data_IF_223087972894
#
_entry.id   IF_223087972894
#
_cell.length_a   1.000
_cell.length_b   1.000
_cell.length_c   1.000
_cell.angle_alpha   90.00
_cell.angle_beta   90.00
_cell.angle_gamma   90.00
#
_symmetry.space_group_name_H-M   'P 1'
#
loop_
_entity.id
_entity.type
_entity.pdbx_description
1 polymer ?
#
# COMPACT_ATOMS: atom_id res chain seq x y z
N UNK A 1 -6.26 -25.92 0.96
CA UNK A 1 -7.78 -25.28 0.78
C UNK A 1 -7.55 -23.77 0.67
N UNK A 2 -7.06 -22.81 1.64
CA UNK A 2 -7.08 -21.85 1.87
C UNK A 2 -5.58 -20.98 0.28
N UNK A 3 -5.05 -21.72 -0.28
CA UNK A 3 -4.11 -21.28 -1.65
C UNK A 3 -4.89 -21.63 -2.64
N UNK A 4 -5.70 -22.43 -2.92
CA UNK A 4 -6.78 -22.61 -3.78
C UNK A 4 -7.66 -21.49 -4.12
N UNK A 5 -8.38 -21.32 -3.03
CA UNK A 5 -9.23 -20.03 -2.86
C UNK A 5 -8.55 -18.80 -3.12
N UNK A 6 -7.38 -18.21 -2.90
CA UNK A 6 -6.95 -17.12 -2.87
C UNK A 6 -6.49 -17.20 -4.29
N UNK A 7 -5.56 -18.31 -4.84
CA UNK A 7 -5.63 -18.16 -6.78
C UNK A 7 -6.32 -18.22 -7.30
N UNK A 8 -7.98 -18.79 -6.91
CA UNK A 8 -8.82 -18.67 -7.76
C UNK A 8 -9.18 -17.53 -7.77
N UNK A 9 -9.44 -16.57 -6.68
CA UNK A 9 -9.54 -15.05 -6.18
C UNK A 9 -8.92 -14.35 -7.31
N UNK A 10 -7.94 -14.92 -7.45
CA UNK A 10 -6.62 -13.55 -8.12
C UNK A 10 -6.25 -14.44 -9.94
N UNK A 11 -6.92 -15.34 -9.73
CA UNK A 11 -7.55 -15.55 -11.60
C UNK A 11 -8.81 -15.64 -12.26
N UNK A 12 -9.64 -15.54 -11.40
CA UNK A 12 -11.29 -14.71 -12.14
C UNK A 12 -10.97 -13.60 -11.69
N UNK A 13 -10.97 -12.83 -10.20
CA UNK A 13 -10.66 -11.81 -10.02
C UNK A 13 -10.21 -10.47 -10.57
N UNK A 14 -8.55 -11.15 -10.87
CA UNK A 14 -7.57 -10.39 -11.93
C UNK A 14 -7.20 -8.90 -11.10
N UNK A 15 -7.62 -7.85 -12.08
CA UNK A 15 -7.55 -6.96 -11.81
C UNK A 15 -8.47 -6.23 -10.73
N UNK A 16 -9.67 -6.82 -10.26
CA UNK A 16 -10.61 -6.62 -9.64
C UNK A 16 -10.34 -6.93 -8.44
N UNK A 17 -9.52 -8.07 -8.19
CA UNK A 17 -9.20 -9.04 -6.88
C UNK A 17 -8.20 -7.67 -6.36
N UNK A 18 -6.97 -7.46 -7.23
CA UNK A 18 -6.30 -6.64 -6.97
C UNK A 18 -6.48 -5.28 -5.92
N UNK A 19 -7.26 -4.27 -7.01
CA UNK A 19 -8.36 -3.59 -6.59
C UNK A 19 -8.41 -3.60 -5.03
N UNK A 20 -9.55 -4.84 -4.88
CA UNK A 20 -10.03 -5.10 -3.41
C UNK A 20 -9.28 -5.22 -2.48
N UNK A 21 -8.14 -6.32 -2.62
CA UNK A 21 -7.15 -6.71 -1.71
C UNK A 21 -6.75 -5.26 -1.80
N UNK A 22 -5.58 -4.55 -2.07
CA UNK A 22 -4.65 -3.73 -1.75
C UNK A 22 -5.41 -2.74 -0.86
N UNK A 23 -6.61 -2.22 -1.74
CA UNK A 23 -7.67 -0.90 -1.22
C UNK A 23 -8.49 -1.30 0.29
N UNK A 24 -8.83 -2.53 0.72
CA UNK A 24 -8.82 -3.01 2.11
C UNK A 24 -8.15 -3.22 3.23
N UNK A 25 -6.46 -3.31 2.62
CA UNK A 25 -5.42 -3.61 3.30
C UNK A 25 -5.16 -2.55 4.35
N UNK A 26 -5.10 -1.43 4.07
CA UNK A 26 -5.07 -0.60 5.43
C UNK A 26 -6.16 -0.38 6.68
N UNK A 27 -7.11 -0.68 6.35
CA UNK A 27 -8.37 -1.20 7.57
C UNK A 27 -7.75 -2.44 8.58
N UNK A 28 -6.92 -3.48 7.42
CA UNK A 28 -6.54 -4.92 7.62
C UNK A 28 -5.08 -4.25 9.11
N UNK A 29 -5.00 -3.51 8.16
CA UNK A 29 -3.06 -3.06 8.98
C UNK A 29 -3.86 -2.09 10.42
N UNK A 30 -4.69 -1.37 10.82
CA UNK A 30 -5.23 -1.00 11.46
C UNK A 30 -5.70 -1.65 13.03
N UNK A 31 -6.09 -3.00 12.67
CA UNK A 31 -6.25 -3.70 13.04
C UNK A 31 -5.04 -4.88 14.20
N UNK A 32 -4.07 -4.40 13.08
CA UNK A 32 -2.99 -5.64 13.59
C UNK A 32 -3.52 -6.75 12.80
N UNK A 33 -4.17 -7.57 12.19
CA UNK A 33 -4.69 -8.64 11.65
C UNK A 33 -3.85 -8.73 10.36
N UNK A 34 -2.81 -8.33 9.84
CA UNK A 34 -2.22 -8.31 8.53
C UNK A 34 -0.72 -9.17 8.57
N UNK A 35 -0.98 -9.06 10.01
CA UNK A 35 0.93 -9.61 10.41
C UNK A 35 0.35 -11.06 10.53
N UNK A 36 -0.51 -11.61 10.79
CA UNK A 36 -1.34 -12.69 10.47
C UNK A 36 -1.50 -13.31 9.19
N UNK A 37 -1.36 -12.98 8.19
CA UNK A 37 -1.12 -13.18 6.68
C UNK A 37 0.46 -13.48 6.43
N UNK A 38 1.58 -13.71 7.00
CA UNK A 38 2.68 -13.76 7.37
C UNK A 38 2.92 -15.75 6.98
N UNK A 39 2.03 -16.76 7.31
CA UNK A 39 1.79 -18.30 7.13
C UNK A 39 1.08 -18.27 5.75
N UNK A 40 0.66 -17.21 5.20
CA UNK A 40 -0.17 -17.30 4.06
C UNK A 40 0.72 -17.22 2.98
N UNK A 41 1.72 -16.20 3.05
CA UNK A 41 2.80 -15.84 2.32
C UNK A 41 3.69 -16.72 2.46
N UNK A 42 3.99 -17.54 3.42
CA UNK A 42 4.53 -18.41 3.37
C UNK A 42 4.32 -19.44 2.28
N UNK A 43 2.95 -20.30 2.79
CA UNK A 43 2.65 -21.37 1.91
C UNK A 43 1.87 -21.14 0.32
N UNK A 44 1.54 -19.78 -0.32
CA UNK A 44 2.00 -19.51 -1.43
C UNK A 44 3.40 -19.90 -2.26
N UNK A 45 4.27 -19.67 -1.31
CA UNK A 45 5.80 -19.70 -1.80
C UNK A 45 6.18 -21.36 -1.94
N UNK A 46 5.79 -22.17 -0.70
CA UNK A 46 5.89 -23.08 -0.80
C UNK A 46 4.94 -24.22 -1.46
N UNK A 47 3.84 -23.65 -2.01
CA UNK A 47 3.08 -24.50 -2.88
C UNK A 47 3.12 -24.31 -3.85
N UNK A 48 3.30 -22.78 -4.54
CA UNK A 48 3.75 -22.48 -6.02
C UNK A 48 4.82 -21.76 -6.33
N UNK A 49 5.72 -21.88 -5.88
CA UNK A 49 6.91 -21.06 -5.84
C UNK A 49 7.20 -19.30 -5.60
N UNK A 50 5.95 -19.00 -5.75
CA UNK A 50 5.79 -17.56 -5.83
C UNK A 50 4.25 -16.73 -4.93
N UNK A 51 4.21 -15.98 -4.55
CA UNK A 51 3.73 -14.89 -3.71
C UNK A 51 3.29 -13.29 -4.33
N UNK A 52 2.09 -13.75 -4.82
CA UNK A 52 1.51 -12.69 -5.77
C UNK A 52 0.66 -11.97 -5.06
N UNK A 53 0.29 -12.08 -3.82
CA UNK A 53 -0.31 -11.59 -2.51
C UNK A 53 0.55 -10.64 -2.06
N UNK A 54 1.57 -10.16 -2.11
CA UNK A 54 2.75 -9.58 -0.72
C UNK A 54 2.99 -8.52 -2.04
N UNK A 55 3.06 -8.25 -3.26
CA UNK A 55 2.98 -7.32 -3.74
C UNK A 55 1.80 -6.42 -4.35
N UNK A 56 0.63 -7.02 -4.28
CA UNK A 56 -0.73 -6.35 -4.22
C UNK A 56 -0.81 -5.44 -2.53
N UNK A 57 -0.56 -6.22 -1.89
CA UNK A 57 -0.95 -5.66 -0.21
C UNK A 57 -0.28 -4.52 -0.47
N UNK A 58 1.47 -4.60 -0.63
CA UNK A 58 2.46 -3.54 -0.44
C UNK A 58 2.03 -2.21 -0.82
N UNK A 59 1.15 -1.92 -2.07
CA UNK A 59 0.54 -0.99 -2.07
C UNK A 59 -0.63 -0.42 -1.22
N UNK A 60 -1.18 -1.06 -0.24
CA UNK A 60 -1.82 -0.42 0.82
C UNK A 60 -0.54 0.86 1.35
N UNK A 61 0.41 0.52 1.86
CA UNK A 61 1.60 1.16 2.46
C UNK A 61 2.21 2.25 0.86
N UNK A 62 1.97 1.75 -0.26
CA UNK A 62 2.17 3.30 -1.51
C UNK A 62 1.55 4.32 -1.19
N UNK A 63 0.04 3.71 -1.09
CA UNK A 63 -1.16 4.74 -0.92
C UNK A 63 -1.01 5.47 0.02
N UNK A 64 -0.44 4.89 1.48
CA UNK A 64 -0.05 6.20 1.97
C UNK A 64 1.01 7.07 2.26
N UNK A 65 2.30 6.68 1.32
CA UNK A 65 3.17 7.64 0.73
C UNK A 65 2.12 8.45 0.10
N UNK A 66 2.22 7.95 -0.89
CA UNK A 66 1.20 9.48 -1.25
C UNK A 66 0.72 10.21 -1.09
N UNK A 67 -0.62 9.88 -0.01
CA UNK A 67 -1.38 11.12 0.51
C UNK A 67 -0.32 11.77 1.39
N UNK A 68 0.75 11.10 1.95
CA UNK A 68 1.46 11.88 2.79
C UNK A 68 2.31 12.76 2.35
N UNK A 69 2.82 12.73 1.02
CA UNK A 69 3.13 13.99 0.30
C UNK A 69 2.23 15.09 -0.08
N UNK A 70 0.86 14.12 -0.31
CA UNK A 70 -0.01 15.13 -1.21
C UNK A 70 -0.33 16.04 0.09
N UNK A 71 -0.41 15.74 1.46
CA UNK A 71 -0.59 16.66 2.66
C UNK A 71 0.26 17.55 3.13
N UNK A 72 1.70 17.01 3.31
CA UNK A 72 3.02 17.64 3.38
C UNK A 72 3.21 19.01 2.41
N UNK A 73 2.83 18.80 1.09
CA UNK A 73 2.83 20.13 0.18
C UNK A 73 1.48 20.92 0.23
N UNK A 74 0.55 20.19 0.81
CA UNK A 74 -0.51 21.51 0.68
C UNK A 74 -1.29 21.99 1.96
N UNK A 75 -0.42 21.30 3.38
CA UNK A 75 -0.42 21.78 4.30
C UNK A 75 0.27 23.19 4.85
N UNK A 76 -0.69 24.01 5.83
CA UNK A 76 0.14 25.07 6.47
C UNK A 76 0.82 24.38 7.87
N UNK A 77 0.20 23.45 8.61
CA UNK A 77 0.62 23.51 10.07
C UNK A 77 1.76 22.66 10.01
N UNK A 78 2.81 23.34 10.58
CA UNK A 78 3.98 22.75 10.90
C UNK A 78 4.56 21.70 11.63
N UNK A 79 3.55 21.28 12.61
CA UNK A 79 3.65 20.10 13.52
C UNK A 79 3.64 19.18 12.23
N UNK A 80 2.59 19.10 11.88
CA UNK A 80 2.06 18.21 10.65
C UNK A 80 2.96 17.77 9.77
N UNK A 81 3.92 19.08 9.15
CA UNK A 81 4.71 18.81 8.23
C UNK A 81 5.92 18.13 8.79
N UNK A 82 6.27 18.65 9.91
CA UNK A 82 7.61 17.76 10.71
C UNK A 82 7.14 16.31 10.61
N UNK A 83 6.05 15.47 11.52
CA UNK A 83 5.38 14.38 11.72
C UNK A 83 5.58 13.40 10.00
N UNK A 84 4.93 14.24 8.76
CA UNK A 84 5.00 13.64 7.76
C UNK A 84 6.49 13.58 7.69
N UNK A 85 7.37 14.96 7.23
CA UNK A 85 8.67 14.70 7.20
C UNK A 85 9.53 13.65 7.74
N UNK A 86 9.09 12.99 8.80
CA UNK A 86 9.82 11.99 9.88
C UNK A 86 9.39 10.72 9.48
N UNK A 87 7.92 10.37 9.16
CA UNK A 87 7.40 9.18 8.79
C UNK A 87 7.71 9.21 6.95
N UNK A 88 7.95 9.56 6.39
CA UNK A 88 7.85 9.36 4.62
C UNK A 88 9.29 8.23 4.90
N UNK A 89 10.12 8.73 4.98
CA UNK A 89 11.75 7.96 4.41
C UNK A 89 11.21 6.64 5.09
N UNK A 90 10.54 6.22 6.21
CA UNK A 90 10.56 4.92 6.91
C UNK A 90 9.28 4.38 6.32
N UNK A 91 7.93 5.17 5.56
CA UNK A 91 6.94 4.49 4.91
C UNK A 91 7.16 4.03 3.55
N UNK A 92 8.32 5.13 2.62
CA UNK A 92 9.22 4.73 1.40
C UNK A 92 9.50 2.67 1.61
N UNK A 93 10.27 2.78 2.63
CA UNK A 93 11.23 1.63 3.28
C UNK A 93 10.00 0.41 3.94
N UNK A 94 8.37 1.07 3.59
CA UNK A 94 7.62 -0.22 3.57
C UNK A 94 7.14 -0.42 5.38
N UNK A 95 7.66 0.47 6.25
CA UNK A 95 7.13 0.66 7.44
C UNK A 95 6.03 1.88 7.44
N UNK A 96 4.81 1.92 7.21
CA UNK A 96 3.85 2.36 6.84
C UNK A 96 2.80 3.02 8.61
N UNK A 97 3.18 2.44 9.66
CA UNK A 97 2.25 2.64 10.74
C UNK A 97 2.50 4.56 10.68
N UNK A 98 4.03 4.87 11.35
CA UNK A 98 4.13 6.11 11.64
C UNK A 98 2.87 7.36 10.61
N UNK A 99 2.93 6.81 9.56
CA UNK A 99 2.17 7.67 8.28
C UNK A 99 0.22 7.21 8.61
N UNK A 100 0.61 5.94 8.92
CA UNK A 100 -0.94 5.87 9.46
C UNK A 100 -1.15 6.37 10.49
N UNK A 101 -0.88 6.05 11.63
CA UNK A 101 -1.39 7.02 13.06
C UNK A 101 -0.86 8.35 13.46
N UNK A 102 0.31 8.17 12.30
CA UNK A 102 0.74 10.10 12.83
C UNK A 102 0.21 10.87 11.65
N UNK A 103 -0.47 10.57 10.18
CA UNK A 103 -1.05 11.41 9.69
C UNK A 103 -2.71 11.38 8.54
N UNK A 104 -2.75 10.02 8.27
CA UNK A 104 -3.52 10.23 7.70
C UNK A 104 -4.95 9.97 8.03
N UNK A 105 -4.81 8.70 9.26
CA UNK A 105 -5.87 7.93 10.20
C UNK A 105 -6.89 8.59 11.03
N UNK A 106 -5.69 9.79 11.30
CA UNK A 106 -6.52 10.75 11.99
C UNK A 106 -7.18 12.32 11.67
N UNK A 107 -6.91 12.06 10.29
CA UNK A 107 -6.96 13.26 9.57
C UNK A 107 -8.68 12.13 8.78
N UNK A 108 -8.69 11.12 9.15
CA UNK A 108 -9.90 10.19 8.36
C UNK A 108 -10.47 10.25 6.90
N UNK A 109 -10.55 11.25 6.29
CA UNK A 109 -10.40 11.47 5.07
C UNK A 109 -9.51 10.79 4.25
N UNK A 110 -8.50 11.59 4.64
CA UNK A 110 -7.19 11.10 3.35
C UNK A 110 -6.65 9.96 4.00
N UNK A 111 -6.84 9.07 4.94
CA UNK A 111 -6.78 7.22 5.43
C UNK A 111 -7.78 6.58 3.88
N UNK A 112 -9.44 6.92 4.00
CA UNK A 112 -9.80 6.47 2.51
C UNK A 112 -9.01 6.40 1.18
N UNK A 113 -8.86 8.15 1.22
CA UNK A 113 -8.14 8.17 -0.24
C UNK A 113 -6.57 7.69 -0.66
N UNK A 114 -5.86 7.39 0.53
CA UNK A 114 -4.91 6.42 0.74
C UNK A 114 -4.75 4.94 0.31
N UNK A 115 -6.63 4.48 0.76
CA UNK A 115 -6.78 3.27 0.46
C UNK A 115 -7.40 3.58 -0.87
N UNK A 116 -7.73 4.17 -2.27
CA UNK A 116 -8.01 4.59 -3.18
C UNK A 116 -7.06 4.47 -4.01
N UNK A 117 -5.63 5.05 -3.73
CA UNK A 117 -4.86 4.70 -4.26
C UNK A 117 -4.06 3.54 -4.04
N UNK A 118 -4.10 2.92 -3.38
CA UNK A 118 -3.37 1.58 -3.39
C UNK A 118 -3.99 0.64 -3.52
N UNK A 119 -5.84 1.38 -4.17
CA UNK A 119 -6.44 -0.04 -5.00
C UNK A 119 -6.02 0.29 -6.61
N UNK A 120 -5.68 1.60 -7.12
CA UNK A 120 -4.88 1.58 -8.66
C UNK A 120 -3.60 0.48 -8.17
N UNK A 121 -2.70 0.86 -7.30
CA UNK A 121 -1.30 0.27 -7.88
C UNK A 121 -1.97 -1.64 -7.20
N UNK A 122 -2.39 -2.17 -6.56
CA UNK A 122 -2.84 -3.25 -6.30
C UNK A 122 -3.50 -3.93 -7.49
N UNK A 123 -4.61 -3.24 -8.09
CA UNK A 123 -4.85 -3.07 -9.28
C UNK A 123 -3.98 -3.70 -10.65
N UNK A 124 -2.79 -2.21 -10.72
CA UNK A 124 -1.57 -2.73 -11.32
C UNK A 124 -0.73 -3.86 -11.11
N UNK A 125 -0.68 -4.36 -10.07
CA UNK A 125 0.58 -5.42 -9.60
C UNK A 125 -0.60 -7.21 -10.04
N UNK A 126 -2.02 -6.63 -9.90
CA UNK A 126 -2.49 -8.62 -10.25
C UNK A 126 -2.75 -8.02 -11.68
N UNK A 127 -2.99 -7.37 -12.53
CA UNK A 127 -2.46 -7.28 -13.69
C UNK A 127 -1.65 -7.68 -14.76
N UNK A 128 -0.47 -7.35 -14.31
CA UNK A 128 0.98 -7.50 -14.36
C UNK A 128 1.61 -9.33 -13.76
N UNK A 129 0.94 -9.50 -13.05
CA UNK A 129 0.75 -10.79 -11.87
C UNK A 129 2.46 -10.74 -11.36
N UNK A 130 2.54 -9.51 -10.61
CA UNK A 130 3.88 -9.34 -10.06
C UNK A 130 4.06 -10.10 -8.43
N UNK A 131 5.00 -10.99 -8.77
CA UNK A 131 5.04 -12.04 -7.44
C UNK A 131 6.43 -11.57 -6.97
N UNK A 132 6.62 -12.01 -5.62
CA UNK A 132 7.63 -12.26 -4.96
C UNK A 132 8.27 -13.78 -4.81
N UNK A 133 9.13 -13.94 -4.39
CA UNK A 133 9.87 -15.29 -4.34
C UNK A 133 10.25 -15.69 -2.92
N UNK A 134 9.94 -14.47 -1.69
CA UNK A 134 10.47 -14.57 -0.60
C UNK A 134 9.29 -13.48 0.11
N UNK A 135 9.87 -14.34 1.32
CA UNK A 135 9.04 -12.91 2.70
C UNK A 135 9.92 -11.55 2.60
N UNK A 136 9.54 -10.70 2.76
CA UNK A 136 10.42 -9.46 3.23
C UNK A 136 9.10 -8.21 3.52
N UNK A 137 9.99 -6.94 3.68
CA UNK A 137 9.14 -6.25 3.99
C UNK A 137 9.16 -5.03 2.81
N UNK A 138 7.58 -4.48 2.96
CA UNK A 138 7.17 -3.78 1.91
C UNK A 138 7.86 -2.63 0.85
N UNK A 139 7.20 -1.60 0.38
CA UNK A 139 8.01 -0.89 -0.38
C UNK A 139 9.22 -0.94 -1.17
N UNK A 140 9.88 0.31 -1.48
CA UNK A 140 11.27 0.28 -2.38
C UNK A 140 11.53 -1.51 -2.03
N UNK A 141 11.90 -1.63 -0.38
CA UNK A 141 13.06 -2.83 -0.90
C UNK A 141 11.84 -4.11 -1.56
N UNK A 142 10.95 -4.47 -1.29
CA UNK A 142 9.95 -5.69 -1.61
C UNK A 142 10.45 -5.90 -3.16
N UNK A 143 11.29 -4.85 -3.82
CA UNK A 143 12.08 -4.88 -5.44
C UNK A 143 12.80 -5.70 -5.45
N UNK A 144 13.71 -6.12 -4.28
CA UNK A 144 14.83 -7.12 -3.89
C UNK A 144 14.24 -8.55 -4.31
N UNK A 145 12.60 -8.64 -4.19
CA UNK A 145 12.25 -9.81 -3.51
C UNK A 145 11.27 -10.62 -4.72
N UNK A 146 10.98 -9.64 -5.71
CA UNK A 146 10.41 -9.95 -6.74
C UNK A 146 11.48 -10.75 -7.95
N UNK A 147 10.65 -11.27 -9.12
CA UNK A 147 11.62 -11.74 -10.10
C UNK A 147 11.64 -10.79 -10.63
N UNK A 148 13.32 -11.01 -11.22
CA UNK A 148 14.31 -9.87 -11.88
C UNK A 148 13.65 -9.09 -13.21
N UNK A 149 12.98 -10.06 -14.17
CA UNK A 149 12.45 -9.44 -14.75
C UNK A 149 11.22 -8.21 -14.43
N UNK A 150 10.44 -8.50 -13.49
CA UNK A 150 9.70 -7.92 -12.99
C UNK A 150 9.55 -6.37 -11.99
N UNK A 151 10.82 -6.20 -12.14
CA UNK A 151 11.27 -4.97 -10.89
C UNK A 151 11.12 -4.00 -11.33
N UNK A 152 10.94 -3.33 -12.81
CA UNK A 152 10.12 -2.80 -13.09
C UNK A 152 8.84 -1.98 -13.26
N UNK A 153 8.46 -3.10 -13.42
CA UNK A 153 6.58 -2.89 -13.39
C UNK A 153 6.51 -3.14 -11.61
N UNK A 154 6.66 -3.55 -11.25
CA UNK A 154 6.57 -3.43 -9.37
C UNK A 154 7.01 -2.26 -8.90
N UNK A 155 8.13 -1.41 -9.48
CA UNK A 155 8.44 -0.44 -9.16
C UNK A 155 7.61 1.02 -10.02
N UNK A 156 7.06 0.90 -11.02
CA UNK A 156 6.05 1.84 -11.32
C UNK A 156 4.71 1.43 -10.78
N UNK A 157 4.39 0.23 -10.30
CA UNK A 157 2.95 -0.17 -9.47
C UNK A 157 3.20 0.50 -8.67
N UNK A 158 4.42 0.77 -7.51
CA UNK A 158 4.53 0.94 -6.58
C UNK A 158 4.78 2.69 -6.53
N UNK A 159 5.01 3.07 -7.69
CA UNK A 159 4.74 4.74 -8.44
C UNK A 159 3.73 5.15 -8.58
N UNK A 160 2.85 4.06 -9.62
CA UNK A 160 1.16 4.81 -9.44
C UNK A 160 0.72 4.61 -8.42
N UNK A 161 0.81 3.81 -7.30
CA UNK A 161 -0.12 4.30 -5.90
C UNK A 161 0.31 5.05 -5.49
N UNK A 162 1.46 5.56 -5.02
CA UNK A 162 2.23 6.93 -4.77
C UNK A 162 1.65 8.23 -5.20
N UNK A 163 1.49 8.18 -7.14
CA UNK A 163 0.66 9.13 -7.50
C UNK A 163 -0.88 9.26 -7.28
N UNK A 164 -1.57 8.03 -7.26
CA UNK A 164 -3.02 7.98 -7.39
C UNK A 164 -3.33 8.20 -6.06
N UNK A 165 -2.41 7.80 -4.55
CA UNK A 165 -2.37 8.10 -3.21
C UNK A 165 -2.57 9.57 -2.91
N UNK A 166 -1.52 10.47 -3.67
CA UNK A 166 -1.26 11.23 -3.97
C UNK A 166 -2.47 12.13 -4.19
N UNK A 167 -2.89 12.10 -5.69
CA UNK A 167 -3.70 12.49 -6.70
C UNK A 167 -5.47 12.69 -5.44
N UNK A 168 -5.73 11.86 -5.00
CA UNK A 168 -7.06 11.31 -4.65
C UNK A 168 -6.82 12.32 -3.15
N UNK A 169 -5.87 12.16 -2.34
CA UNK A 169 -5.61 13.09 -1.29
C UNK A 169 -5.55 14.43 -1.72
N UNK A 170 -5.23 14.81 -2.68
CA UNK A 170 -4.41 16.26 -3.14
C UNK A 170 -6.27 16.78 -3.15
N UNK A 171 -6.85 16.19 -3.99
CA UNK A 171 -8.40 16.64 -4.77
C UNK A 171 -9.39 16.31 -3.70
N UNK A 172 -9.47 15.20 -3.28
CA UNK A 172 -10.66 14.77 -2.37
C UNK A 172 -10.24 14.41 -0.93
N UNK A 173 -9.03 14.45 -0.41
CA UNK A 173 -8.98 13.42 0.92
C UNK A 173 -8.59 15.11 1.90
N UNK A 174 -7.60 15.80 1.60
CA UNK A 174 -7.08 16.55 2.12
C UNK A 174 -7.59 17.84 2.43
N UNK A 175 -8.22 18.95 3.61
CA UNK A 175 -8.40 20.14 3.61
C UNK A 175 -7.93 20.54 4.57
N UNK A 176 -7.35 21.83 4.59
CA UNK A 176 -6.56 22.57 5.72
C UNK A 176 -7.42 23.06 7.11
N UNK A 177 -8.91 22.80 6.83
CA UNK A 177 -9.73 22.96 8.38
C UNK A 177 -9.84 21.34 8.93
N UNK A 178 -8.86 20.66 8.73
CA UNK A 178 -8.49 18.93 8.99
C UNK A 178 -7.50 19.24 10.24
N UNK A 179 -6.78 20.25 9.99
CA UNK A 179 -5.19 20.31 10.58
C UNK A 179 -5.40 20.80 11.76
N UNK A 180 -6.74 21.74 11.50
CA UNK A 180 -6.97 22.74 13.36
C UNK A 180 -7.56 22.02 14.24
N UNK A 181 -6.83 21.70 15.25
CA UNK A 181 -6.64 20.20 16.28
C UNK A 181 -5.60 19.58 16.33
N UNK A 182 -4.64 19.55 15.11
CA UNK A 182 -3.37 19.04 15.10
C UNK A 182 -2.25 19.31 15.81
#
# INVERSE_FOLDING_TARGET
MITKGLLGLLDVGGILAGLVLAGTFLPLVVTGLHQGLTPVHMELINTIGDDPLLPILAMGGAGQVGAAFAIYFKTKNERLKKVIKGGLPVGMLGIGEPLIFGVTLPLGRPFITACLGAAVGGAFQAFFKIATIAIGVSGIPLAFLVHTNQILLYLLGLLIAYVFGFIFTWTFGFKEEMAKGI
#
